data_IF_395238527650
#
_entry.id   IF_395238527650
#
_cell.length_a   1.000
_cell.length_b   1.000
_cell.length_c   1.000
_cell.angle_alpha   90.00
_cell.angle_beta   90.00
_cell.angle_gamma   90.00
#
_symmetry.space_group_name_H-M   'P 1'
#
loop_
_entity.id
_entity.type
_entity.pdbx_description
1 polymer ?
#
# COMPACT_ATOMS: atom_id res chain seq x y z
N UNK A 1 11.31 3.33 -12.61
CA UNK A 1 10.16 2.32 -11.22
C UNK A 1 11.36 2.69 -10.28
N UNK A 2 11.39 3.44 -9.20
CA UNK A 2 11.31 3.23 -8.05
C UNK A 2 11.81 4.89 -7.76
N UNK A 3 10.71 5.63 -7.98
CA UNK A 3 10.43 7.18 -8.06
C UNK A 3 9.77 7.39 -6.87
N UNK A 4 9.46 6.54 -5.82
CA UNK A 4 9.20 6.72 -4.67
C UNK A 4 9.92 6.37 -3.80
N UNK A 5 11.13 6.04 -3.65
CA UNK A 5 12.30 6.15 -2.88
C UNK A 5 12.76 7.78 -2.62
N UNK A 6 12.72 8.62 -3.29
CA UNK A 6 12.56 10.34 -3.25
C UNK A 6 11.90 10.60 -3.26
N UNK A 7 11.64 12.21 -1.88
CA UNK A 7 10.82 12.86 -2.35
C UNK A 7 11.53 14.63 -2.77
N UNK A 8 11.06 15.38 -3.39
CA UNK A 8 9.46 15.08 -3.45
C UNK A 8 8.88 14.17 -4.63
N UNK A 9 7.61 13.48 -4.63
CA UNK A 9 7.21 12.30 -6.23
C UNK A 9 7.33 13.38 -6.97
N UNK A 10 7.60 12.68 -8.69
CA UNK A 10 7.75 13.30 -9.68
C UNK A 10 6.00 14.44 -10.16
N UNK A 11 6.41 15.31 -10.92
CA UNK A 11 5.20 15.85 -11.17
C UNK A 11 4.55 15.80 -12.25
N UNK A 12 3.12 16.13 -12.39
CA UNK A 12 2.25 15.70 -13.20
C UNK A 12 1.85 14.25 -13.04
N UNK A 13 1.90 13.92 -11.81
CA UNK A 13 0.96 12.98 -11.03
C UNK A 13 0.02 13.04 -9.99
N UNK A 14 -0.55 12.50 -9.39
CA UNK A 14 -1.46 12.37 -8.33
C UNK A 14 -1.07 11.82 -7.45
N UNK A 15 -0.55 12.85 -6.05
CA UNK A 15 0.32 12.43 -4.71
C UNK A 15 -0.88 12.27 -3.95
N UNK A 16 -0.48 10.87 -3.14
CA UNK A 16 -1.52 10.42 -1.85
C UNK A 16 -0.33 10.49 -1.02
N UNK A 17 -0.44 11.04 0.28
CA UNK A 17 0.60 10.85 1.99
C UNK A 17 -0.50 10.86 3.14
N UNK A 18 -1.10 9.84 3.10
CA UNK A 18 -1.64 9.55 4.80
C UNK A 18 -0.83 8.94 5.56
N UNK A 19 -0.28 9.04 7.08
CA UNK A 19 -0.33 8.83 8.23
C UNK A 19 -1.07 8.21 9.34
N UNK A 20 -0.34 7.10 10.06
CA UNK A 20 -1.66 6.79 10.98
C UNK A 20 -0.45 6.40 12.64
N UNK A 21 -1.01 6.93 13.88
CA UNK A 21 -0.14 6.03 14.36
C UNK A 21 -1.29 4.63 14.92
N UNK A 22 -0.11 3.62 14.84
CA UNK A 22 -0.74 2.06 15.20
C UNK A 22 -0.49 1.90 16.31
N UNK A 23 -0.01 2.07 17.29
CA UNK A 23 0.28 1.95 18.73
C UNK A 23 2.10 1.96 19.41
N UNK A 24 2.32 1.76 20.24
CA UNK A 24 3.99 2.39 20.89
C UNK A 24 4.59 0.70 21.45
N UNK A 25 5.87 0.79 21.12
CA UNK A 25 6.74 -0.19 21.35
C UNK A 25 7.42 -1.11 20.38
N UNK A 26 7.80 -2.00 20.20
CA UNK A 26 9.00 -2.78 19.70
C UNK A 26 7.79 -3.79 19.34
N UNK A 27 7.47 -4.69 20.09
CA UNK A 27 6.44 -5.36 19.81
C UNK A 27 5.21 -5.29 18.93
N UNK A 28 4.64 -4.21 18.83
CA UNK A 28 3.86 -3.32 17.71
C UNK A 28 4.18 -3.36 16.34
N UNK A 29 5.30 -2.55 16.92
CA UNK A 29 6.58 -2.36 15.29
C UNK A 29 7.05 -3.87 14.53
N UNK A 30 7.13 -4.77 15.53
CA UNK A 30 7.36 -5.89 14.76
C UNK A 30 6.30 -6.88 14.28
N UNK A 31 5.20 -6.99 15.13
CA UNK A 31 4.23 -7.26 14.70
C UNK A 31 3.18 -6.81 13.07
N UNK A 32 3.46 -5.16 13.19
CA UNK A 32 2.86 -4.25 11.84
C UNK A 32 4.24 -4.63 10.89
N UNK A 33 5.62 -5.28 11.09
CA UNK A 33 6.12 -5.03 10.24
C UNK A 33 5.68 -6.58 9.36
N UNK A 34 5.44 -7.56 10.17
CA UNK A 34 5.16 -8.79 10.06
C UNK A 34 4.01 -8.70 9.24
N UNK A 35 2.86 -8.29 10.01
CA UNK A 35 1.62 -8.03 8.74
C UNK A 35 1.68 -7.40 7.63
N UNK A 36 2.42 -6.44 7.19
CA UNK A 36 2.92 -5.97 6.06
C UNK A 36 3.45 -6.29 5.07
N UNK A 37 4.66 -7.05 5.46
CA UNK A 37 5.10 -7.70 4.53
C UNK A 37 4.24 -9.93 4.24
N UNK A 38 3.51 -10.05 5.23
CA UNK A 38 2.53 -11.10 4.23
C UNK A 38 1.50 -10.63 3.88
N UNK A 39 0.95 -9.48 3.33
CA UNK A 39 -0.18 -8.69 2.61
C UNK A 39 -1.30 -8.48 3.71
N UNK A 40 -1.14 -8.77 5.20
CA UNK A 40 -1.82 -8.87 6.14
C UNK A 40 -2.85 -7.78 5.95
N UNK A 41 -2.09 -6.25 6.22
CA UNK A 41 -2.90 -4.85 5.72
C UNK A 41 -4.10 -5.05 4.73
N UNK A 42 -3.59 -5.63 3.62
CA UNK A 42 -4.39 -5.89 2.46
C UNK A 42 -6.03 -6.35 2.37
N UNK A 43 -5.66 -7.70 3.23
CA UNK A 43 -6.39 -8.82 4.16
C UNK A 43 -7.84 -8.04 4.58
N UNK A 44 -6.91 -7.42 5.46
CA UNK A 44 -8.19 -6.60 7.08
C UNK A 44 -8.33 -5.61 6.04
N UNK A 45 -8.18 -4.93 5.50
CA UNK A 45 -9.03 -4.35 4.66
C UNK A 45 -10.24 -4.44 3.55
N UNK A 46 -9.94 -5.97 3.48
CA UNK A 46 -11.48 -6.91 2.49
C UNK A 46 -10.64 -6.70 1.19
N UNK A 47 -9.56 -6.89 1.03
CA UNK A 47 -8.88 -6.93 -0.47
C UNK A 47 -8.65 -8.48 -0.21
N UNK A 48 -8.79 -9.39 -1.23
CA UNK A 48 -8.50 -10.57 -1.44
C UNK A 48 -6.89 -10.56 -1.98
N UNK A 49 -6.07 -11.26 -1.14
CA UNK A 49 -4.85 -11.47 -1.93
C UNK A 49 -4.39 -12.87 -2.49
N UNK A 50 -3.88 -13.02 -3.60
CA UNK A 50 -3.65 -14.59 -4.25
C UNK A 50 -3.25 -15.52 -3.38
N UNK A 51 -3.83 -16.65 -3.33
CA UNK A 51 -3.12 -17.80 -2.35
C UNK A 51 -1.93 -17.92 -2.20
N UNK A 52 -1.02 -17.77 -3.82
CA UNK A 52 0.44 -18.18 -3.62
C UNK A 52 1.17 -17.10 -3.65
N UNK A 53 0.88 -15.41 -3.14
CA UNK A 53 1.52 -14.93 -3.36
C UNK A 53 2.68 -14.61 -2.45
N UNK A 54 3.93 -14.83 -2.70
CA UNK A 54 5.36 -14.72 -1.68
C UNK A 54 4.61 -13.57 -0.81
N UNK A 55 5.88 -13.48 0.45
CA UNK A 55 6.15 -12.09 1.18
C UNK A 55 6.49 -10.99 0.06
N UNK A 56 6.21 -9.86 0.53
CA UNK A 56 7.16 -8.35 0.14
C UNK A 56 8.12 -8.91 0.11
N UNK A 57 8.83 -9.27 -0.92
CA UNK A 57 10.61 -9.39 -1.06
C UNK A 57 10.56 -8.03 -2.63
N UNK A 58 12.03 -7.48 -3.18
CA UNK A 58 11.65 -7.31 -4.30
C UNK A 58 11.24 -8.22 -5.37
N UNK A 59 11.03 -7.54 -6.67
CA UNK A 59 10.14 -8.22 -7.51
C UNK A 59 9.11 -9.24 -7.25
N UNK A 60 8.42 -9.38 -6.18
CA UNK A 60 7.48 -9.95 -5.67
C UNK A 60 6.50 -9.75 -6.81
N UNK A 61 5.49 -10.71 -7.43
CA UNK A 61 4.40 -9.86 -7.95
C UNK A 61 2.96 -10.58 -6.59
N UNK A 62 2.66 -9.60 -7.35
CA UNK A 62 0.91 -9.96 -6.19
C UNK A 62 -0.44 -9.57 -6.98
N UNK A 63 -1.28 -10.74 -6.38
CA UNK A 63 -2.44 -10.12 -7.43
C UNK A 63 -3.54 -9.84 -6.02
N UNK A 64 -4.15 -8.83 -6.31
CA UNK A 64 -5.49 -8.36 -5.45
C UNK A 64 -6.70 -8.15 -6.26
N UNK A 65 -7.86 -8.13 -5.42
CA UNK A 65 -8.76 -8.59 -5.94
C UNK A 65 -9.78 -7.77 -5.11
N UNK A 66 -10.11 -6.88 -5.30
CA UNK A 66 -11.02 -5.84 -5.04
C UNK A 66 -12.60 -5.75 -4.94
N UNK A 67 -13.61 -6.13 -4.45
CA UNK A 67 -15.17 -6.22 -5.03
C UNK A 67 -15.82 -7.68 -4.85
N UNK A 68 -17.01 -7.12 -5.11
CA UNK A 68 -18.06 -8.51 -5.60
C UNK A 68 -18.52 -8.75 -7.02
N UNK A 69 -18.61 -9.86 -7.16
CA UNK A 69 -19.24 -10.48 -8.46
C UNK A 69 -18.75 -9.76 -10.18
N UNK A 70 -19.77 -9.16 -11.11
CA UNK A 70 -18.68 -8.90 -12.05
C UNK A 70 -18.20 -7.49 -12.33
N UNK A 71 -18.14 -6.98 -11.49
CA UNK A 71 -17.45 -5.24 -10.92
C UNK A 71 -16.56 -5.87 -9.99
N UNK A 72 -16.39 -7.10 -9.35
CA UNK A 72 -15.19 -7.21 -9.28
C UNK A 72 -13.92 -6.32 -9.98
N UNK A 73 -12.89 -5.71 -9.30
CA UNK A 73 -11.72 -5.12 -9.73
C UNK A 73 -10.37 -6.48 -9.71
N UNK A 74 -9.63 -6.75 -10.40
CA UNK A 74 -8.13 -7.61 -10.81
C UNK A 74 -7.33 -6.74 -10.66
N UNK A 75 -6.29 -6.57 -9.75
CA UNK A 75 -5.00 -5.34 -9.85
C UNK A 75 -3.72 -6.83 -9.62
N UNK A 76 -3.03 -6.38 -10.40
CA UNK A 76 -1.43 -6.98 -10.41
C UNK A 76 -0.77 -5.41 -9.99
N UNK A 77 0.42 -6.01 -8.90
CA UNK A 77 1.57 -5.65 -8.42
C UNK A 77 2.78 -5.93 -8.37
N UNK A 78 4.05 -5.06 -9.12
CA UNK A 78 4.98 -6.04 -8.34
C UNK A 78 5.95 -5.13 -7.53
N UNK A 79 6.41 -5.99 -6.47
CA UNK A 79 7.25 -5.28 -4.96
C UNK A 79 8.35 -4.42 -6.25
N UNK A 80 9.39 -2.85 -5.94
CA UNK A 80 10.28 -2.54 -6.68
C UNK A 80 11.45 -2.53 -5.65
N UNK A 81 10.85 -2.60 -4.10
CA UNK A 81 11.82 -2.22 -3.31
C UNK A 81 11.23 -2.69 -2.16
N UNK A 82 12.66 -3.18 -1.43
CA UNK A 82 12.16 -3.06 0.19
C UNK A 82 13.14 -1.75 1.04
N UNK A 83 12.32 -1.08 2.17
CA UNK A 83 13.07 -0.26 3.08
C UNK A 83 13.13 -1.71 4.17
N UNK A 84 14.42 -1.75 4.55
CA UNK A 84 15.40 -2.22 5.79
C UNK A 84 16.13 -1.70 6.78
N UNK A 85 15.41 -0.80 7.24
CA UNK A 85 16.58 -0.19 8.25
C UNK A 85 15.78 -0.50 9.82
N UNK A 86 16.59 -0.05 10.94
CA UNK A 86 16.49 -1.03 11.93
C UNK A 86 15.36 -0.54 12.83
N UNK A 87 14.85 0.90 12.49
CA UNK A 87 13.50 1.30 12.92
C UNK A 87 12.39 1.76 11.97
N UNK A 88 12.83 1.52 10.81
CA UNK A 88 11.59 1.61 9.48
C UNK A 88 12.28 0.14 8.76
N UNK A 89 10.45 -0.04 8.17
CA UNK A 89 10.71 -1.26 7.48
C UNK A 89 9.71 -1.09 6.44
N UNK A 90 9.41 -1.44 5.30
CA UNK A 90 8.31 -0.85 3.78
C UNK A 90 8.85 -1.75 2.99
N UNK A 91 7.80 -1.48 1.86
CA UNK A 91 8.09 -1.75 0.66
C UNK A 91 7.23 -0.81 -0.15
N UNK A 92 7.91 -0.33 -1.25
CA UNK A 92 7.01 -0.66 -2.32
C UNK A 92 6.86 -0.96 -3.60
N UNK A 93 5.64 -1.33 -4.02
CA UNK A 93 5.32 -1.64 -5.82
C UNK A 93 4.51 -0.63 -6.92
N UNK A 94 4.92 -1.33 -7.71
CA UNK A 94 4.32 -0.40 -8.83
C UNK A 94 2.99 -1.10 -9.24
N UNK A 95 2.18 -0.70 -10.46
CA UNK A 95 0.73 -1.29 -11.15
C UNK A 95 1.64 -1.73 -12.17
N UNK A 96 1.03 -3.28 -12.60
CA UNK A 96 1.70 -3.65 -13.68
C UNK A 96 0.13 -3.29 -14.76
N UNK A 97 1.16 -3.47 -15.80
CA UNK A 97 -0.37 -3.57 -17.21
C UNK A 97 -1.50 -4.23 -17.37
N UNK A 98 -2.68 -3.60 -17.29
CA UNK A 98 -3.95 -4.19 -17.23
C UNK A 98 -4.69 -3.09 -15.85
N UNK A 99 -3.66 -2.41 -14.62
CA UNK A 99 -4.13 -1.79 -13.84
C UNK A 99 -4.98 -0.58 -14.20
N UNK A 100 -5.65 -0.04 -13.98
CA UNK A 100 -6.73 0.92 -13.93
C UNK A 100 -6.13 2.40 -14.16
N UNK A 101 -5.18 2.37 -13.07
CA UNK A 101 -3.97 3.79 -12.62
C UNK A 101 -2.80 2.61 -12.71
N UNK A 102 -1.57 3.77 -13.39
CA UNK A 102 -0.22 3.51 -13.57
C UNK A 102 0.35 4.81 -12.43
N UNK A 103 1.37 3.35 -11.29
CA UNK A 103 1.58 4.47 -10.31
C UNK A 103 2.60 3.32 -9.27
N UNK A 104 3.10 4.26 -8.36
CA UNK A 104 4.12 3.45 -6.99
C UNK A 104 3.30 4.05 -6.39
N UNK A 105 3.16 2.67 -5.17
CA UNK A 105 2.33 3.22 -3.73
C UNK A 105 3.35 2.26 -2.94
N UNK A 106 4.11 3.41 -1.70
CA UNK A 106 4.70 2.45 -0.79
C UNK A 106 4.17 3.10 0.49
N UNK A 107 4.81 1.62 1.37
CA UNK A 107 3.95 1.40 3.03
C UNK A 107 5.36 1.55 3.01
N UNK A 108 5.64 2.15 4.73
CA UNK A 108 5.88 2.33 5.41
C UNK A 108 5.61 1.81 7.22
N UNK A 109 6.42 1.16 7.83
CA UNK A 109 6.09 1.25 9.61
C UNK A 109 7.82 1.95 10.30
N UNK A 110 7.18 3.02 10.67
CA UNK A 110 8.44 3.80 11.55
C UNK A 110 8.11 3.46 12.98
N UNK A 111 8.88 2.96 13.58
CA UNK A 111 9.24 3.23 15.37
C UNK A 111 10.19 4.65 15.46
N UNK A 112 9.28 5.25 15.92
CA UNK A 112 9.81 6.75 16.35
C UNK A 112 10.55 7.02 17.67
N UNK A 113 11.06 7.93 17.88
CA UNK A 113 12.11 8.07 18.95
C UNK A 113 11.32 8.45 20.41
N UNK A 114 10.06 8.58 20.30
CA UNK A 114 9.06 8.59 21.40
C UNK A 114 8.62 7.42 21.49
N UNK A 115 8.51 6.32 21.06
CA UNK A 115 8.44 5.09 20.90
C UNK A 115 6.64 4.34 20.29
N UNK A 116 6.36 5.97 19.30
CA UNK A 116 5.33 6.19 18.64
C UNK A 116 5.73 4.73 17.45
N UNK A 117 4.67 3.94 17.14
CA UNK A 117 4.53 3.30 15.91
C UNK A 117 4.06 3.83 14.89
N UNK A 118 4.01 4.30 13.47
CA UNK A 118 3.61 5.30 12.87
C UNK A 118 3.52 4.34 11.36
N UNK A 119 2.10 3.75 10.95
CA UNK A 119 2.58 3.20 9.48
C UNK A 119 1.91 4.75 8.62
N UNK A 120 2.66 4.36 7.28
CA UNK A 120 2.85 5.78 6.53
C UNK A 120 2.55 5.11 5.20
N UNK A 121 1.50 5.32 4.16
CA UNK A 121 1.42 4.71 2.61
C UNK A 121 1.30 6.30 2.09
N UNK A 122 2.27 6.57 1.56
CA UNK A 122 2.47 7.31 0.15
C UNK A 122 2.66 6.30 -1.54
N UNK A 123 1.69 7.43 -2.12
CA UNK A 123 1.33 6.94 -3.51
C UNK A 123 1.82 8.42 -4.64
N UNK A 124 1.84 7.56 -5.76
CA UNK A 124 1.90 8.64 -6.98
C UNK A 124 0.80 7.93 -7.77
N UNK A 125 0.25 8.42 -8.61
CA UNK A 125 -0.44 7.77 -9.73
C UNK A 125 -0.67 8.38 -10.90
N UNK A 126 -0.98 7.72 -11.90
CA UNK A 126 -1.77 9.01 -13.42
C UNK A 126 -3.01 7.64 -13.56
N UNK A 127 -4.30 8.25 -14.39
CA UNK A 127 -5.00 7.08 -14.94
C UNK A 127 -4.25 6.56 -15.86
N UNK A 128 -4.66 5.50 -16.07
CA UNK A 128 -3.91 3.75 -16.90
C UNK A 128 -4.54 3.96 -17.87
N UNK A 129 -5.93 3.98 -17.89
CA UNK A 129 -6.74 3.49 -18.89
C UNK A 129 -7.87 5.25 -19.37
N UNK A 130 -8.60 4.90 -20.74
CA UNK A 130 -9.51 5.88 -21.05
C UNK A 130 -10.43 6.20 -20.21
N UNK A 131 -11.25 4.93 -19.62
CA UNK A 131 -12.23 4.90 -19.07
C UNK A 131 -12.10 5.24 -17.85
N UNK A 132 -10.92 5.08 -16.93
CA UNK A 132 -10.46 5.83 -15.80
C UNK A 132 -10.55 7.53 -15.88
N UNK A 133 -10.41 7.79 -16.82
CA UNK A 133 -10.47 9.46 -17.13
C UNK A 133 -12.32 9.69 -16.94
N UNK A 134 -12.86 9.05 -17.22
CA UNK A 134 -14.13 9.03 -17.06
C UNK A 134 -15.10 8.88 -15.45
N UNK A 135 -14.18 7.95 -14.78
CA UNK A 135 -14.34 7.74 -12.94
C UNK A 135 -14.11 9.25 -12.45
N UNK A 136 -13.35 10.60 -13.24
CA UNK A 136 -12.83 11.41 -12.16
C UNK A 136 -12.54 11.23 -10.55
N UNK A 137 -13.08 12.74 -9.88
CA UNK A 137 -12.67 12.67 -8.44
C UNK A 137 -13.30 11.49 -8.13
N UNK A 138 -14.08 10.64 -7.78
CA UNK A 138 -14.45 9.30 -7.38
C UNK A 138 -13.55 8.50 -7.16
N UNK A 139 -12.87 8.20 -8.30
CA UNK A 139 -11.45 7.32 -7.99
C UNK A 139 -10.46 7.60 -7.02
N UNK A 140 -10.19 8.78 -7.13
CA UNK A 140 -9.34 9.47 -5.86
C UNK A 140 -10.10 9.40 -4.25
N UNK A 141 -11.43 9.74 -4.62
CA UNK A 141 -12.22 9.35 -3.25
C UNK A 141 -11.75 7.89 -2.69
N UNK A 142 -12.03 6.59 -3.51
CA UNK A 142 -11.92 5.53 -3.52
C UNK A 142 -10.53 5.37 -3.30
N UNK A 143 -9.56 5.59 -3.54
CA UNK A 143 -8.25 5.08 -3.27
C UNK A 143 -7.71 5.71 -1.75
N UNK A 144 -8.22 7.16 -1.38
CA UNK A 144 -7.73 7.47 -0.11
C UNK A 144 -8.60 7.11 1.17
N UNK A 145 -9.86 6.37 0.61
CA UNK A 145 -10.96 5.35 1.62
C UNK A 145 -10.13 4.11 1.97
N UNK A 146 -9.31 3.23 0.49
CA UNK A 146 -8.91 2.37 0.96
C UNK A 146 -7.77 2.36 1.41
N UNK A 147 -6.94 3.42 1.11
CA UNK A 147 -5.86 3.85 2.35
C UNK A 147 -5.64 4.15 3.84
N UNK A 148 -7.09 4.37 3.68
CA UNK A 148 -7.56 4.67 5.78
C UNK A 148 -8.33 3.38 5.93
N UNK A 149 -8.29 2.22 5.45
CA UNK A 149 -8.53 0.97 5.51
C UNK A 149 -7.47 0.21 5.73
N UNK A 150 -5.96 0.73 4.95
CA UNK A 150 -5.20 -0.46 5.22
C UNK A 150 -4.75 0.29 6.40
N UNK A 151 -5.06 1.60 6.87
CA UNK A 151 -4.17 1.81 7.96
C UNK A 151 -4.69 1.60 9.57
N UNK A 152 -6.08 1.61 8.67
CA UNK A 152 -7.11 0.99 10.12
C UNK A 152 -6.55 -0.43 10.34
N UNK A 153 -6.82 -1.60 9.62
CA UNK A 153 -6.00 -2.76 9.49
C UNK A 153 -4.87 -2.90 10.07
N UNK A 154 -4.17 -2.34 10.16
CA UNK A 154 -2.75 -2.31 11.07
C UNK A 154 -3.32 -1.75 12.51
N UNK A 155 -3.81 -1.14 12.50
CA UNK A 155 -4.40 -0.54 14.09
C UNK A 155 -5.23 -1.92 14.48
N UNK A 156 -6.02 -2.75 13.84
CA UNK A 156 -6.82 -3.41 15.13
C UNK A 156 -6.76 -5.04 15.15
N UNK A 157 -5.58 -5.70 13.89
CA UNK A 157 -5.15 -7.00 14.60
C UNK A 157 -4.13 -7.08 15.89
N UNK A 158 -4.95 -7.04 16.53
CA UNK A 158 -4.37 -7.30 18.11
C UNK A 158 -4.61 -8.11 18.05
N UNK A 159 -3.84 -9.89 17.69
CA UNK A 159 -3.84 -11.04 18.51
C UNK A 159 -3.11 -11.01 19.42
#
# INVERSE_FOLDING_TARGET
MGASRDLPFPSGYHHLDEQKVIGRGSAVFDSAVAQLFTWGMHRGAGVKVGLNTPTATPDAAVELRWGIGPVGLAFCCRVIYVVDEPRVKGFAYGSLEGHPETGEERFVIEHRPDDAVVASISAFSRPGRWFTRLGGPANRAVQKVMTRRYLDALVSQKR
#
